data_IF_350126624155
#
_entry.id   IF_350126624155
#
_cell.length_a   1.000
_cell.length_b   1.000
_cell.length_c   1.000
_cell.angle_alpha   90.00
_cell.angle_beta   90.00
_cell.angle_gamma   90.00
#
_symmetry.space_group_name_H-M   'P 1'
#
loop_
_entity.id
_entity.type
_entity.pdbx_description
1 polymer ?
#
# COMPACT_ATOMS: atom_id res chain seq x y z
N UNK A 1 15.73 75.13 -1.33
CA UNK A 1 15.54 73.89 -1.95
C UNK A 1 15.55 72.98 -1.04
N UNK A 2 15.21 71.96 -0.08
CA UNK A 2 15.29 71.16 0.48
C UNK A 2 15.06 69.80 -0.23
N UNK A 3 16.24 69.21 -0.55
CA UNK A 3 16.31 67.55 -1.00
C UNK A 3 15.67 66.53 -0.13
N UNK A 4 14.95 65.98 -0.85
CA UNK A 4 13.91 64.70 -0.28
C UNK A 4 15.37 63.45 -0.17
N UNK A 5 15.67 62.98 0.75
CA UNK A 5 16.50 61.82 0.95
C UNK A 5 15.86 60.53 0.78
N UNK A 6 15.43 60.03 -0.11
CA UNK A 6 14.51 58.79 -0.31
C UNK A 6 15.17 57.71 0.51
N UNK A 7 14.12 57.70 1.70
CA UNK A 7 14.14 55.95 2.38
C UNK A 7 14.62 54.78 1.37
N UNK A 8 15.30 54.12 1.72
CA UNK A 8 15.59 52.88 0.75
C UNK A 8 14.56 52.00 2.05
N UNK A 9 13.40 50.88 1.14
CA UNK A 9 12.45 49.81 1.92
C UNK A 9 13.81 49.45 2.09
N UNK A 10 13.51 48.52 3.90
CA UNK A 10 13.86 47.34 4.39
C UNK A 10 14.25 46.23 3.69
N UNK A 11 15.00 45.67 3.45
CA UNK A 11 15.32 44.20 3.01
C UNK A 11 14.08 43.33 3.36
N UNK A 12 13.39 42.70 2.04
CA UNK A 12 12.46 41.93 2.68
C UNK A 12 12.93 40.58 3.49
N UNK A 13 12.79 40.39 4.47
CA UNK A 13 13.35 38.87 5.34
C UNK A 13 13.09 38.12 4.21
N UNK A 14 13.93 37.34 3.76
CA UNK A 14 13.62 35.99 2.86
C UNK A 14 12.93 34.98 3.77
N UNK A 15 11.65 34.56 4.01
CA UNK A 15 11.43 33.84 4.86
C UNK A 15 12.04 32.32 4.64
N UNK A 16 13.02 31.66 5.55
CA UNK A 16 13.86 30.72 5.66
C UNK A 16 12.69 29.29 5.56
N UNK A 17 12.99 28.22 4.64
CA UNK A 17 12.06 27.10 4.30
C UNK A 17 11.36 26.37 5.90
N UNK A 18 10.24 26.53 5.79
CA UNK A 18 9.16 26.26 6.97
C UNK A 18 9.68 25.06 6.89
N UNK A 19 9.86 24.72 7.75
CA UNK A 19 10.09 23.27 8.47
C UNK A 19 9.06 22.65 8.04
N UNK A 20 8.14 21.64 7.50
CA UNK A 20 6.79 21.08 7.75
C UNK A 20 7.00 20.24 8.92
N UNK A 21 5.94 20.10 9.66
CA UNK A 21 5.86 19.15 10.60
C UNK A 21 5.77 18.23 9.53
N UNK A 22 6.17 16.72 9.55
CA UNK A 22 6.40 15.51 9.07
C UNK A 22 4.46 15.17 10.11
N UNK A 23 3.63 14.65 8.62
CA UNK A 23 1.88 14.45 8.98
C UNK A 23 2.64 12.97 9.61
N UNK A 24 2.45 12.39 10.58
CA UNK A 24 3.01 11.02 11.22
C UNK A 24 1.76 9.84 10.81
N UNK A 25 1.07 10.74 9.71
CA UNK A 25 -0.21 9.69 8.86
C UNK A 25 0.50 7.99 7.78
N UNK A 26 1.51 8.16 7.54
CA UNK A 26 2.15 7.46 6.56
C UNK A 26 2.85 6.19 7.63
N UNK A 27 3.70 7.01 8.93
CA UNK A 27 3.84 6.14 9.91
C UNK A 27 2.95 5.46 10.44
N UNK A 28 2.00 5.93 10.57
CA UNK A 28 0.59 5.10 11.34
C UNK A 28 0.33 4.14 10.64
N UNK A 29 -0.18 4.59 9.55
CA UNK A 29 -0.85 3.57 7.94
C UNK A 29 0.65 2.08 8.20
N UNK A 30 1.57 2.39 7.88
CA UNK A 30 2.60 1.72 8.07
C UNK A 30 3.04 0.73 9.85
N UNK A 31 2.45 1.29 10.52
CA UNK A 31 2.31 0.56 11.97
C UNK A 31 1.18 -0.68 11.58
N UNK A 32 0.03 -0.01 11.44
CA UNK A 32 -0.90 -0.74 11.08
C UNK A 32 -0.54 -1.95 10.34
N UNK A 33 -0.16 -1.31 8.93
CA UNK A 33 -0.18 -2.98 7.52
C UNK A 33 0.91 -3.90 8.95
N UNK A 34 1.91 -3.22 9.54
CA UNK A 34 2.64 -4.32 10.06
C UNK A 34 2.15 -4.97 11.23
N UNK A 35 1.55 -4.38 12.16
CA UNK A 35 0.39 -4.95 12.98
C UNK A 35 -0.38 -6.35 12.56
N UNK A 36 -1.03 -5.54 10.99
CA UNK A 36 -1.96 -6.75 9.87
C UNK A 36 -1.29 -8.26 10.22
N UNK A 37 0.00 -7.96 9.42
CA UNK A 37 0.68 -8.67 9.00
C UNK A 37 1.04 -9.57 10.20
N UNK A 38 0.98 -9.91 11.99
CA UNK A 38 1.54 -10.17 12.54
C UNK A 38 0.01 -10.89 13.23
N UNK A 39 -0.78 -9.80 13.24
CA UNK A 39 -2.35 -10.63 13.80
C UNK A 39 -2.86 -11.82 12.58
N UNK A 40 -2.86 -11.76 11.51
CA UNK A 40 -3.13 -12.51 10.35
C UNK A 40 -2.92 -13.82 10.75
N UNK A 41 -1.43 -13.76 11.07
CA UNK A 41 -0.81 -15.08 11.65
C UNK A 41 -2.04 -16.09 12.72
N UNK A 42 -2.24 -15.37 13.20
CA UNK A 42 -3.48 -15.90 14.24
C UNK A 42 -4.81 -15.76 14.03
N UNK A 43 -5.13 -15.73 12.85
CA UNK A 43 -6.53 -15.54 12.92
C UNK A 43 -7.20 -16.50 12.57
N UNK A 44 -6.91 -17.82 12.29
CA UNK A 44 -7.54 -18.93 12.53
C UNK A 44 -7.95 -19.67 14.10
N UNK A 45 -7.44 -18.92 15.13
CA UNK A 45 -6.97 -19.18 16.62
C UNK A 45 -8.25 -19.16 17.43
N UNK A 46 -9.11 -18.11 17.46
CA UNK A 46 -9.63 -17.59 18.00
C UNK A 46 -10.53 -16.67 16.97
N UNK A 47 -11.91 -16.59 17.54
CA UNK A 47 -13.19 -15.82 17.05
C UNK A 47 -12.73 -14.34 16.93
N UNK A 48 -12.52 -13.72 18.24
CA UNK A 48 -12.11 -12.44 18.89
C UNK A 48 -10.99 -11.70 17.85
N UNK A 49 -10.06 -12.70 17.71
CA UNK A 49 -8.35 -12.52 17.06
C UNK A 49 -9.40 -12.09 15.37
N UNK A 50 -10.21 -12.81 14.58
CA UNK A 50 -10.72 -12.73 13.42
C UNK A 50 -11.30 -11.67 13.31
N UNK A 51 -11.93 -10.92 14.56
CA UNK A 51 -12.89 -9.89 13.87
C UNK A 51 -12.12 -8.59 14.45
N UNK A 52 -11.18 -9.22 15.63
CA UNK A 52 -9.95 -7.64 15.21
C UNK A 52 -9.26 -7.39 13.95
N UNK A 53 -9.21 -8.56 13.39
CA UNK A 53 -8.48 -8.46 11.96
C UNK A 53 -9.36 -7.72 10.48
N UNK A 54 -10.36 -8.35 10.94
CA UNK A 54 -11.46 -7.65 10.03
C UNK A 54 -11.57 -5.59 10.60
N UNK A 55 -11.63 -5.78 11.78
CA UNK A 55 -12.03 -4.75 12.39
C UNK A 55 -10.08 -3.49 11.55
N UNK A 56 -8.87 -4.13 11.58
CA UNK A 56 -7.98 -3.46 11.43
C UNK A 56 -8.02 -3.56 9.60
N UNK A 57 -8.09 -4.23 8.83
CA UNK A 57 -8.29 -4.23 8.03
C UNK A 57 -9.24 -3.05 7.12
N UNK A 58 -10.27 -2.94 7.80
CA UNK A 58 -11.38 -1.81 7.41
C UNK A 58 -10.46 -0.14 7.96
N UNK A 59 -9.56 -0.60 8.90
CA UNK A 59 -9.37 0.70 9.39
C UNK A 59 -7.86 0.53 8.89
N UNK A 60 -6.98 -0.05 8.23
CA UNK A 60 -5.94 0.62 7.20
C UNK A 60 -6.60 0.73 5.77
N UNK A 61 -7.63 0.44 5.51
CA UNK A 61 -7.98 1.25 4.43
C UNK A 61 -8.84 2.36 3.90
N UNK A 62 -9.33 2.58 5.36
CA UNK A 62 -10.14 3.96 5.33
C UNK A 62 -8.59 5.09 5.78
N UNK A 63 -7.77 4.45 6.93
CA UNK A 63 -6.70 5.45 6.79
C UNK A 63 -5.72 5.81 5.38
N UNK A 64 -5.35 4.67 4.92
CA UNK A 64 -5.26 4.95 3.54
C UNK A 64 -5.48 5.60 2.56
N UNK A 65 -6.98 5.48 2.17
CA UNK A 65 -7.57 6.17 1.20
C UNK A 65 -7.13 7.61 1.90
N UNK A 66 -7.46 8.26 3.47
CA UNK A 66 -7.77 9.19 4.09
C UNK A 66 -5.95 10.19 3.60
N UNK A 67 -5.22 9.29 4.00
CA UNK A 67 -3.89 9.92 3.84
C UNK A 67 -3.44 9.78 1.85
N UNK A 68 -4.01 9.61 1.72
CA UNK A 68 -3.78 9.58 -0.25
C UNK A 68 -4.76 10.92 -0.21
N UNK A 69 -5.31 11.83 0.26
CA UNK A 69 -5.88 13.14 -0.22
C UNK A 69 -6.60 12.77 -1.56
N UNK A 70 -7.46 11.54 -0.77
CA UNK A 70 -8.79 11.40 -1.77
C UNK A 70 -9.84 12.43 -2.24
N UNK A 71 -10.27 12.76 -2.86
CA UNK A 71 -11.45 13.10 -3.07
C UNK A 71 -12.75 13.41 -2.56
N UNK A 72 -13.31 14.03 -0.87
CA UNK A 72 -14.26 13.48 -0.49
C UNK A 72 -15.12 12.78 -1.08
N UNK A 73 -15.80 13.10 -2.31
CA UNK A 73 -16.91 12.12 -3.00
C UNK A 73 -16.04 10.46 -3.20
N UNK A 74 -15.22 10.78 -3.39
CA UNK A 74 -14.95 9.52 -3.89
C UNK A 74 -14.77 8.62 -2.42
N UNK A 75 -14.07 9.22 -1.58
CA UNK A 75 -13.90 8.54 0.05
C UNK A 75 -14.53 7.94 0.16
N UNK A 76 -15.99 8.84 0.27
CA UNK A 76 -17.20 8.15 0.88
C UNK A 76 -17.83 7.22 0.14
N UNK A 77 -17.67 7.03 -1.41
CA UNK A 77 -18.24 6.25 -2.27
C UNK A 77 -17.32 4.94 -2.23
N UNK A 78 -15.83 5.05 -1.80
CA UNK A 78 -15.31 3.61 -1.85
C UNK A 78 -15.23 3.05 -0.19
N UNK A 79 -15.32 4.07 0.91
CA UNK A 79 -15.45 3.31 2.19
C UNK A 79 -17.09 2.72 1.93
N UNK A 80 -18.21 3.51 1.59
CA UNK A 80 -19.64 2.53 1.97
C UNK A 80 -19.21 1.71 0.81
N UNK A 81 -18.80 1.36 -0.04
CA UNK A 81 -18.45 0.10 -0.68
C UNK A 81 -17.82 -0.85 -0.25
N UNK A 82 -16.66 -0.69 0.36
CA UNK A 82 -16.10 -1.45 1.32
C UNK A 82 -16.89 -1.73 2.45
N UNK A 83 -17.78 -1.37 2.98
CA UNK A 83 -19.03 -1.99 3.82
C UNK A 83 -19.87 -2.83 3.41
N UNK A 84 -20.43 -2.47 2.20
CA UNK A 84 -21.51 -3.34 1.39
C UNK A 84 -20.86 -5.05 1.26
N UNK A 85 -18.97 -4.42 0.62
CA UNK A 85 -18.81 -5.90 0.54
C UNK A 85 -18.10 -6.64 1.30
N UNK A 86 -17.95 -5.77 2.62
CA UNK A 86 -17.74 -6.53 3.78
C UNK A 86 -18.78 -7.28 4.60
N UNK A 87 -20.64 -6.75 4.23
CA UNK A 87 -21.08 -7.09 4.46
C UNK A 87 -21.64 -8.32 3.64
N UNK A 88 -21.90 -8.48 2.32
CA UNK A 88 -21.92 -9.07 1.56
C UNK A 88 -21.21 -10.62 1.98
N UNK A 89 -19.66 -10.61 2.39
CA UNK A 89 -18.71 -11.46 2.21
C UNK A 89 -19.07 -12.50 2.74
N UNK A 90 -20.11 -12.56 4.67
CA UNK A 90 -20.48 -13.87 5.49
C UNK A 90 -22.06 -14.08 4.43
N UNK A 91 -22.69 -13.90 3.47
CA UNK A 91 -23.70 -14.45 2.92
C UNK A 91 -23.13 -15.40 1.88
N UNK A 92 -21.87 -14.19 0.56
CA UNK A 92 -21.15 -14.71 -0.26
C UNK A 92 -20.96 -16.08 0.19
N UNK A 93 -19.89 -16.44 0.91
CA UNK A 93 -19.26 -17.68 1.81
C UNK A 93 -20.25 -18.67 2.35
N UNK A 94 -21.47 -18.74 2.49
CA UNK A 94 -22.58 -19.54 2.88
C UNK A 94 -23.28 -20.25 1.44
N UNK A 95 -23.30 -19.11 0.33
CA UNK A 95 -23.90 -19.70 -1.12
C UNK A 95 -22.97 -20.15 -1.86
N UNK A 96 -22.31 -20.23 -1.63
CA UNK A 96 -20.66 -21.02 -2.48
C UNK A 96 -21.15 -20.78 -4.25
N UNK A 97 -20.70 -20.04 -4.55
CA UNK A 97 -21.20 -19.33 -5.87
C UNK A 97 -20.59 -18.08 -6.81
N UNK A 98 -21.02 -17.73 -7.92
CA UNK A 98 -21.08 -16.26 -8.53
C UNK A 98 -20.93 -15.07 -7.33
N UNK A 99 -21.57 -15.45 -6.77
CA UNK A 99 -21.75 -14.04 -5.86
C UNK A 99 -20.38 -14.11 -4.65
N UNK A 100 -19.56 -15.25 -3.99
CA UNK A 100 -18.24 -15.21 -3.91
C UNK A 100 -17.05 -14.59 -4.26
N UNK A 101 -17.04 -15.19 -5.76
CA UNK A 101 -16.24 -14.11 -6.92
C UNK A 101 -16.47 -12.95 -7.37
N UNK A 102 -17.78 -12.75 -7.59
CA UNK A 102 -17.87 -11.35 -7.80
C UNK A 102 -17.19 -10.27 -6.07
N UNK A 103 -18.15 -10.73 -5.16
CA UNK A 103 -16.92 -10.11 -3.67
C UNK A 103 -15.38 -10.11 -4.01
N UNK A 104 -15.03 -10.91 -3.98
CA UNK A 104 -13.54 -10.93 -3.64
C UNK A 104 -13.21 -10.35 -5.55
N UNK A 105 -13.68 -10.66 -6.59
CA UNK A 105 -13.40 -9.64 -7.76
C UNK A 105 -13.10 -7.90 -7.30
N UNK A 106 -14.43 -7.71 -6.47
CA UNK A 106 -14.96 -6.19 -6.69
C UNK A 106 -13.61 -5.71 -5.10
N UNK A 107 -13.64 -6.55 -4.12
CA UNK A 107 -12.16 -6.25 -3.23
C UNK A 107 -10.81 -6.09 -4.16
N UNK A 108 -10.17 -6.98 -4.97
CA UNK A 108 -9.32 -6.82 -5.55
C UNK A 108 -9.24 -5.70 -6.14
N UNK A 109 -10.42 -5.66 -7.19
CA UNK A 109 -10.31 -4.03 -7.74
C UNK A 109 -9.93 -3.08 -6.97
N UNK A 110 -10.83 -2.85 -5.90
CA UNK A 110 -10.55 -1.65 -4.19
C UNK A 110 -9.27 -1.66 -3.75
N UNK A 111 -9.06 -3.14 -3.22
CA UNK A 111 -7.45 -2.73 -3.01
C UNK A 111 -6.50 -2.56 -4.05
N UNK A 112 -6.65 -2.77 -4.99
CA UNK A 112 -5.66 -1.84 -6.61
C UNK A 112 -5.63 -0.63 -6.12
N UNK A 113 -6.80 0.06 -5.81
CA UNK A 113 -6.61 1.80 -5.92
C UNK A 113 -5.87 2.44 -4.88
N UNK A 114 -5.46 1.34 -3.89
CA UNK A 114 -4.91 1.85 -2.77
C UNK A 114 -3.75 2.51 -3.18
N UNK A 115 -2.74 1.74 -3.52
CA UNK A 115 -1.69 1.77 -3.78
C UNK A 115 -0.71 2.83 -5.05
N UNK A 116 -2.09 2.74 -6.20
CA UNK A 116 -2.41 3.74 -6.90
C UNK A 116 -2.56 5.01 -6.42
N UNK A 117 -3.44 4.86 -5.74
CA UNK A 117 -3.87 5.96 -5.14
C UNK A 117 -2.62 7.15 -4.32
N UNK A 118 -1.59 6.37 -3.26
CA UNK A 118 -0.51 6.75 -2.22
C UNK A 118 0.61 6.94 -3.74
N UNK A 119 0.76 5.85 -4.91
CA UNK A 119 1.91 6.50 -5.38
C UNK A 119 1.44 7.78 -6.55
N UNK A 120 0.51 7.93 -6.40
CA UNK A 120 0.10 9.50 -7.38
C UNK A 120 0.35 10.42 -6.43
N UNK A 121 -0.02 10.30 -5.37
CA UNK A 121 0.17 11.12 -4.36
C UNK A 121 1.83 11.59 -3.90
N UNK A 122 2.69 10.52 -3.61
CA UNK A 122 3.95 10.38 -3.35
C UNK A 122 4.76 11.15 -4.96
N UNK A 123 4.37 10.57 -6.29
CA UNK A 123 4.57 11.42 -7.37
C UNK A 123 4.64 12.55 -7.20
N UNK A 124 3.56 13.03 -6.87
CA UNK A 124 3.05 14.93 -6.62
C UNK A 124 4.00 15.40 -5.61
N UNK A 125 4.09 14.83 -4.94
CA UNK A 125 4.98 15.55 -3.58
C UNK A 125 6.46 15.49 -3.87
N UNK A 126 7.27 14.69 -4.18
CA UNK A 126 8.26 14.10 -5.10
C UNK A 126 8.97 15.25 -6.29
N UNK A 127 8.26 15.67 -6.91
CA UNK A 127 8.15 17.07 -7.78
C UNK A 127 7.95 18.10 -7.44
N UNK A 128 7.23 18.12 -6.00
CA UNK A 128 6.99 19.32 -6.07
C UNK A 128 8.48 20.11 -5.02
N UNK A 129 8.75 19.29 -3.90
CA UNK A 129 9.08 19.15 -2.41
C UNK A 129 10.52 18.31 -2.18
N UNK A 130 10.76 17.52 -3.67
CA UNK A 130 11.80 16.73 -3.17
C UNK A 130 11.67 15.19 -2.28
N UNK A 131 12.69 14.60 -1.74
CA UNK A 131 12.46 13.13 -1.07
C UNK A 131 12.45 14.04 0.45
N UNK A 132 11.09 13.92 1.24
CA UNK A 132 11.51 13.58 2.70
C UNK A 132 10.85 12.52 3.33
N UNK A 133 10.93 12.21 4.10
CA UNK A 133 10.74 10.92 5.14
C UNK A 133 9.01 10.37 4.73
N UNK A 134 8.29 11.30 4.50
CA UNK A 134 6.80 11.20 4.27
C UNK A 134 6.54 10.22 2.52
N UNK A 135 7.35 10.69 1.83
CA UNK A 135 7.52 10.06 0.53
C UNK A 135 8.44 9.18 0.66
N UNK A 136 9.32 8.36 1.68
CA UNK A 136 9.72 7.40 1.65
C UNK A 136 8.97 6.31 2.37
N UNK A 137 8.22 6.79 3.27
CA UNK A 137 7.02 5.97 4.02
C UNK A 137 5.67 5.28 3.40
N UNK A 138 5.24 6.58 2.70
CA UNK A 138 4.08 6.61 1.59
C UNK A 138 4.73 5.17 0.58
N UNK A 139 5.65 4.99 -0.31
CA UNK A 139 6.37 4.50 -0.66
C UNK A 139 6.57 3.22 0.09
N UNK A 140 6.97 2.95 1.18
CA UNK A 140 6.97 1.56 1.93
C UNK A 140 5.58 0.95 1.99
N UNK A 141 4.57 1.82 2.55
CA UNK A 141 2.85 1.72 2.43
C UNK A 141 2.67 1.26 0.96
N UNK A 142 3.07 1.50 0.02
CA UNK A 142 2.53 1.07 -1.30
C UNK A 142 2.89 -0.14 -1.70
N UNK A 143 4.31 -0.21 -1.50
CA UNK A 143 5.11 -1.81 -1.83
C UNK A 143 4.22 -3.05 -0.88
N UNK A 144 4.38 -2.97 0.69
CA UNK A 144 2.96 -3.65 1.22
C UNK A 144 1.71 -4.05 0.77
N UNK A 145 1.10 -2.82 0.20
CA UNK A 145 -0.13 -3.08 -0.69
C UNK A 145 -0.61 -3.53 -1.84
N UNK A 146 0.84 -3.73 -2.58
CA UNK A 146 1.21 -4.77 -3.69
C UNK A 146 1.13 -6.11 -3.24
N UNK A 147 2.01 -6.36 -2.18
CA UNK A 147 1.70 -8.12 -1.85
C UNK A 147 0.56 -7.73 -1.25
N UNK A 148 -0.10 -7.42 -0.18
CA UNK A 148 -1.26 -7.81 0.01
C UNK A 148 -2.23 -7.87 -1.13
N UNK A 149 -2.29 -7.55 -2.18
CA UNK A 149 -2.99 -7.40 -3.87
C UNK A 149 -3.14 -8.67 -4.09
N UNK A 150 -1.54 -8.71 -4.21
CA UNK A 150 -1.06 -10.16 -5.02
C UNK A 150 -2.18 -11.16 -3.96
N UNK A 151 -1.82 -11.25 -2.61
CA UNK A 151 -2.26 -12.04 -1.97
C UNK A 151 -3.90 -12.51 -2.38
N UNK A 152 -4.21 -11.25 -2.43
CA UNK A 152 -5.84 -11.30 -2.67
C UNK A 152 -5.97 -12.32 -4.06
N UNK A 153 -5.24 -11.76 -5.06
CA UNK A 153 -5.38 -12.62 -6.33
C UNK A 153 -5.17 -13.41 -6.45
N UNK A 154 -4.60 -14.46 -5.28
CA UNK A 154 -4.10 -16.06 -5.67
C UNK A 154 -5.38 -16.17 -4.50
N UNK A 155 -6.12 -15.57 -3.80
CA UNK A 155 -6.72 -15.86 -3.21
C UNK A 155 -8.45 -16.13 -4.52
N UNK A 156 -8.44 -15.09 -4.68
CA UNK A 156 -9.35 -15.31 -6.08
C UNK A 156 -9.11 -15.99 -7.33
N UNK A 157 -8.21 -16.73 -7.45
CA UNK A 157 -7.26 -17.93 -8.39
C UNK A 157 -7.40 -18.93 -7.96
N UNK A 158 -7.78 -19.05 -6.64
CA UNK A 158 -7.85 -20.68 -6.06
C UNK A 158 -9.56 -20.76 -6.09
N UNK A 159 -10.60 -19.66 -5.91
CA UNK A 159 -11.62 -19.54 -5.29
C UNK A 159 -12.64 -20.24 -7.03
N UNK A 160 -11.80 -19.71 -8.30
CA UNK A 160 -12.36 -19.99 -9.84
C UNK A 160 -11.56 -21.17 -10.19
N UNK A 161 -10.28 -21.75 -9.57
CA UNK A 161 -9.87 -22.92 -9.50
C UNK A 161 -10.67 -24.07 -9.34
N UNK A 162 -11.21 -25.30 -10.73
CA UNK A 162 -11.54 -26.41 -9.64
C UNK A 162 -10.31 -27.27 -9.00
N UNK A 163 -9.16 -26.92 -8.89
CA UNK A 163 -7.93 -27.18 -8.73
C UNK A 163 -7.11 -26.67 -7.28
N UNK A 164 -6.44 -27.40 -6.56
CA UNK A 164 -5.70 -26.63 -5.11
C UNK A 164 -4.76 -25.26 -6.12
N UNK A 165 -4.84 -24.24 -5.58
CA UNK A 165 -3.91 -23.09 -5.71
C UNK A 165 -2.41 -23.72 -5.84
N UNK A 166 -2.00 -24.03 -4.88
CA UNK A 166 -0.61 -24.44 -4.31
C UNK A 166 -0.64 -26.10 -4.63
N UNK A 167 0.53 -26.71 -5.61
CA UNK A 167 1.43 -28.19 -5.19
C UNK A 167 1.24 -29.02 -4.54
N UNK A 168 1.57 -28.12 -2.97
CA UNK A 168 1.46 -29.02 -1.94
C UNK A 168 0.55 -29.23 -1.32
N UNK A 169 0.06 -30.24 -0.32
CA UNK A 169 -1.40 -30.54 0.11
C UNK A 169 -1.73 -29.46 0.81
N UNK A 170 -2.58 -29.47 1.21
CA UNK A 170 -3.35 -28.52 2.33
C UNK A 170 -3.08 -27.46 2.51
N UNK A 171 -2.00 -26.42 1.46
CA UNK A 171 -1.29 -25.40 1.46
C UNK A 171 -2.07 -24.67 1.34
N UNK A 172 -3.14 -24.97 0.67
CA UNK A 172 -4.36 -23.60 0.48
C UNK A 172 -4.99 -22.96 1.50
N UNK A 173 -4.89 -21.80 1.51
CA UNK A 173 -5.37 -21.00 2.39
C UNK A 173 -5.24 -19.55 2.90
N UNK A 174 -5.75 -18.29 3.40
CA UNK A 174 -5.61 -17.16 3.11
C UNK A 174 -4.37 -16.77 3.54
N UNK A 175 -3.67 -17.45 4.99
CA UNK A 175 -2.40 -17.11 5.50
C UNK A 175 -1.78 -17.33 4.59
N UNK A 176 -1.61 -18.40 3.69
CA UNK A 176 -0.99 -19.08 2.81
C UNK A 176 -0.78 -18.40 1.73
N UNK A 177 -1.88 -17.34 1.36
CA UNK A 177 -1.62 -16.66 -0.15
C UNK A 177 -0.73 -15.27 0.23
N UNK A 178 -0.89 -15.08 1.49
CA UNK A 178 -0.43 -13.79 2.27
C UNK A 178 1.31 -13.93 2.13
N UNK A 179 1.34 -14.60 3.17
CA UNK A 179 3.06 -15.10 2.79
C UNK A 179 3.60 -15.56 1.47
N UNK A 180 2.99 -16.56 0.99
CA UNK A 180 3.41 -17.29 -0.54
C UNK A 180 3.89 -15.04 -1.36
N UNK A 181 2.46 -13.99 -1.42
CA UNK A 181 3.26 -13.09 -1.68
C UNK A 181 3.89 -12.43 -1.44
N UNK A 182 4.17 -11.91 0.06
CA UNK A 182 5.22 -11.65 0.55
C UNK A 182 6.50 -12.14 0.37
N UNK A 183 6.89 -13.03 0.08
CA UNK A 183 7.93 -13.93 0.07
C UNK A 183 8.29 -14.10 -1.40
N UNK A 184 7.68 -13.78 -2.12
CA UNK A 184 7.44 -13.56 -3.90
C UNK A 184 8.14 -12.50 -4.42
N UNK A 185 6.99 -11.40 -3.64
CA UNK A 185 7.31 -10.04 -3.97
C UNK A 185 8.95 -9.41 -3.16
N UNK A 186 8.89 -9.79 -1.94
CA UNK A 186 10.37 -9.85 -1.81
C UNK A 186 11.48 -10.40 -2.20
N UNK A 187 11.18 -10.97 -3.49
CA UNK A 187 12.31 -12.26 -3.71
C UNK A 187 13.44 -13.41 -2.98
N UNK A 188 12.36 -13.94 -1.86
CA UNK A 188 12.72 -14.40 -0.52
C UNK A 188 12.67 -16.10 -1.70
N UNK A 189 11.34 -16.10 -1.79
CA UNK A 189 11.18 -17.31 -2.68
C UNK A 189 12.06 -18.91 -1.58
N UNK A 190 11.46 -19.08 -0.63
CA UNK A 190 11.93 -20.36 -0.11
C UNK A 190 11.62 -21.64 -0.36
N UNK A 191 10.51 -21.42 -1.85
CA UNK A 191 10.55 -22.65 -2.26
C UNK A 191 9.63 -23.77 -1.60
N UNK A 192 8.96 -23.81 -0.25
CA UNK A 192 7.90 -24.58 0.35
C UNK A 192 6.68 -24.76 0.05
N UNK A 193 5.89 -23.73 -0.82
CA UNK A 193 5.07 -23.79 -1.28
C UNK A 193 5.03 -22.79 -2.88
N UNK A 194 4.52 -23.33 -3.49
CA UNK A 194 4.60 -22.95 -5.21
C UNK A 194 3.19 -23.10 -6.14
N UNK A 195 2.94 -22.16 -6.75
CA UNK A 195 1.65 -22.28 -7.65
C UNK A 195 1.68 -24.10 -8.70
N UNK A 196 0.49 -24.50 -8.45
CA UNK A 196 0.39 -25.71 -8.96
C UNK A 196 0.12 -25.94 -10.30
N UNK A 197 -0.38 -24.93 -11.73
CA UNK A 197 -0.71 -24.30 -12.77
C UNK A 197 -0.17 -23.33 -13.42
N UNK A 198 0.09 -23.02 -14.67
CA UNK A 198 0.90 -21.84 -15.36
C UNK A 198 0.06 -21.04 -14.98
N UNK A 199 -1.28 -20.14 -15.10
CA UNK A 199 -1.45 -18.66 -14.53
C UNK A 199 -0.86 -18.79 -13.64
N UNK A 200 -1.33 -19.34 -12.58
CA UNK A 200 -0.92 -18.70 -11.28
C UNK A 200 0.75 -18.83 -11.16
N UNK A 201 1.62 -19.62 -11.66
CA UNK A 201 3.07 -19.20 -12.02
C UNK A 201 2.97 -18.25 -12.68
N UNK A 202 2.69 -17.74 -13.75
CA UNK A 202 3.33 -16.40 -14.70
C UNK A 202 2.61 -15.09 -13.75
N UNK A 203 1.45 -14.62 -12.97
CA UNK A 203 1.41 -13.95 -11.70
C UNK A 203 2.46 -14.24 -10.54
N UNK A 204 2.78 -14.94 -10.14
CA UNK A 204 4.27 -15.48 -9.39
C UNK A 204 5.52 -14.70 -9.99
N UNK A 205 5.56 -14.81 -10.99
CA UNK A 205 6.56 -14.41 -12.01
C UNK A 205 6.62 -13.07 -12.05
N UNK A 206 5.06 -12.18 -12.48
CA UNK A 206 5.00 -10.91 -12.90
C UNK A 206 4.80 -10.29 -11.30
N UNK A 207 4.36 -10.50 -10.39
CA UNK A 207 4.48 -10.06 -8.96
C UNK A 207 6.03 -10.09 -8.67
N UNK A 208 7.10 -11.05 -8.66
CA UNK A 208 8.07 -10.80 -8.45
C UNK A 208 8.79 -9.82 -9.48
N UNK A 209 8.85 -9.67 -10.53
CA UNK A 209 9.51 -8.11 -11.60
C UNK A 209 8.94 -7.01 -11.12
N UNK A 210 7.49 -7.02 -10.47
CA UNK A 210 7.07 -5.87 -10.69
C UNK A 210 7.57 -5.24 -8.72
N UNK A 211 7.79 -6.11 -7.75
CA UNK A 211 8.46 -6.22 -6.75
C UNK A 211 9.75 -5.50 -6.70
N UNK A 212 10.83 -6.32 -7.61
CA UNK A 212 11.76 -6.01 -7.63
C UNK A 212 12.30 -4.33 -8.23
N UNK A 213 11.41 -4.22 -9.77
CA UNK A 213 11.63 -2.59 -10.20
C UNK A 213 11.00 -1.92 -9.33
N UNK A 214 10.05 -2.26 -8.57
CA UNK A 214 9.60 -1.15 -7.51
C UNK A 214 10.85 -0.53 -6.21
N UNK A 215 11.37 -1.77 -5.60
CA UNK A 215 12.65 -1.36 -4.93
C UNK A 215 13.50 -1.01 -5.73
N UNK A 216 13.35 -1.15 -6.95
CA UNK A 216 15.05 -0.37 -7.66
C UNK A 216 14.95 1.11 -7.38
N UNK A 217 13.45 0.99 -8.38
CA UNK A 217 12.90 2.56 -8.65
C UNK A 217 13.07 3.48 -7.36
N UNK A 218 12.40 2.56 -6.14
CA UNK A 218 12.20 3.76 -4.61
C UNK A 218 14.10 4.00 -4.03
N UNK A 219 14.67 3.01 -4.19
CA UNK A 219 16.09 3.08 -4.02
C UNK A 219 16.39 3.75 -4.20
N UNK A 220 16.31 4.01 -6.08
CA UNK A 220 17.43 5.26 -6.84
C UNK A 220 16.79 6.67 -6.23
N UNK A 221 15.60 6.75 -6.38
CA UNK A 221 15.08 8.13 -6.27
C UNK A 221 15.33 8.30 -4.60
N UNK A 222 15.61 7.74 -3.25
CA UNK A 222 15.85 7.78 -2.01
C UNK A 222 17.15 8.64 -2.39
N UNK A 223 17.97 7.55 -3.28
CA UNK A 223 19.63 7.94 -3.28
C UNK A 223 19.70 8.66 -3.95
N UNK A 224 19.19 9.07 -4.81
CA UNK A 224 19.17 10.64 -5.73
C UNK A 224 19.14 11.86 -4.96
N UNK A 225 17.97 12.17 -4.14
CA UNK A 225 17.63 12.87 -3.43
C UNK A 225 18.64 13.59 -1.92
N UNK A 226 19.16 12.04 -1.62
CA UNK A 226 20.68 12.42 -0.52
C UNK A 226 21.29 12.85 -0.98
N UNK A 227 21.96 12.87 -2.53
CA UNK A 227 22.86 13.19 -3.34
C UNK A 227 22.82 14.99 -3.57
N UNK A 228 21.54 15.16 -3.52
CA UNK A 228 21.34 16.74 -4.13
C UNK A 228 21.16 17.34 -3.03
N UNK A 229 21.02 16.69 -1.66
CA UNK A 229 20.97 17.96 -0.32
C UNK A 229 22.45 18.14 0.13
N UNK A 230 23.71 16.97 -0.37
CA UNK A 230 24.67 17.36 -0.39
C UNK A 230 25.54 18.22 -0.85
N UNK A 231 25.37 18.53 -2.01
CA UNK A 231 25.91 19.64 -2.95
C UNK A 231 25.19 20.90 -3.22
N UNK A 232 24.44 21.64 -1.76
CA UNK A 232 23.58 23.21 -1.44
C UNK A 232 25.13 23.39 -0.89
N UNK A 233 26.24 23.27 -0.87
CA UNK A 233 27.07 24.24 -0.42
C UNK A 233 26.83 25.65 0.23
N UNK A 234 26.20 25.70 1.86
CA UNK A 234 26.25 27.21 2.23
C UNK A 234 27.01 28.42 1.02
N UNK A 235 26.54 29.10 0.22
CA UNK A 235 27.47 30.24 -0.14
C UNK A 235 27.67 31.00 0.47
N UNK A 236 28.74 31.42 1.01
CA UNK A 236 29.03 32.34 2.21
C UNK A 236 29.00 33.22 1.55
#
# INVERSE_FOLDING_TARGET
MSGKKGEMPPPTAKKGPTRRRVRPDYAWLLCMILCFLIVSGFEDRHPLIFAAGICLKIAIFVLALHVSDVGRKFFLAAVSLALILAGASVPARMYHGGLEVLVLVAWSAMLLLVPVSILRKVGKEFTKEGVDLEVVLGALCAYLFIGAYFAFLYDVMATLSESPFFAQPGADGKLNYLYFSFITLTTTGYGDISPAFGPGRMIAVTEAVIGQLYLVSVVAIVVSAYGKRKKSPSQE
#
